data_IF_115138041653
#
_entry.id   IF_115138041653
#
_cell.length_a   1.000
_cell.length_b   1.000
_cell.length_c   1.000
_cell.angle_alpha   90.00
_cell.angle_beta   90.00
_cell.angle_gamma   90.00
#
_symmetry.space_group_name_H-M   'P 1'
#
loop_
_entity.id
_entity.type
_entity.pdbx_description
1 polymer ?
#
# COMPACT_ATOMS: atom_id res chain seq x y z
N UNK A 1 30.51 4.01 -14.97
CA UNK A 1 29.58 4.37 -13.13
C UNK A 1 30.34 4.01 -12.28
N UNK A 2 30.61 4.91 -11.28
CA UNK A 2 32.12 4.41 -9.88
C UNK A 2 30.78 4.17 -9.08
N UNK A 3 31.48 3.40 -8.08
CA UNK A 3 30.96 2.02 -7.35
C UNK A 3 30.84 2.58 -6.34
N UNK A 4 30.42 4.27 -6.03
CA UNK A 4 29.83 4.99 -5.25
C UNK A 4 28.13 5.67 -5.66
N UNK A 5 27.52 5.24 -7.01
CA UNK A 5 27.02 5.69 -7.69
C UNK A 5 26.35 4.75 -7.79
N UNK A 6 26.43 3.34 -8.22
CA UNK A 6 26.02 2.10 -7.61
C UNK A 6 25.84 1.88 -6.38
N UNK A 7 26.00 2.34 -5.04
CA UNK A 7 26.06 1.65 -3.90
C UNK A 7 24.36 3.23 -3.44
N UNK A 8 24.76 4.37 -3.70
CA UNK A 8 23.46 5.00 -3.99
C UNK A 8 22.54 4.69 -4.25
N UNK A 9 22.54 4.24 -5.37
CA UNK A 9 21.46 3.46 -5.98
C UNK A 9 20.78 2.62 -5.77
N UNK A 10 21.48 1.61 -5.11
CA UNK A 10 20.90 0.25 -4.67
C UNK A 10 20.11 0.80 -2.74
N UNK A 11 20.95 2.07 -2.21
CA UNK A 11 20.10 2.46 -1.08
C UNK A 11 18.75 2.59 -1.31
N UNK A 12 18.88 3.72 -2.46
CA UNK A 12 17.85 4.39 -2.76
C UNK A 12 16.23 3.24 -2.84
N UNK A 13 16.74 2.26 -3.55
CA UNK A 13 16.04 0.84 -3.87
C UNK A 13 15.66 0.56 -3.03
N UNK A 14 16.29 -0.17 -1.91
CA UNK A 14 16.17 -0.70 -0.51
C UNK A 14 15.30 -0.07 0.16
N UNK A 15 15.33 1.15 0.43
CA UNK A 15 14.63 2.65 1.08
C UNK A 15 13.02 2.15 0.59
N UNK A 16 12.62 2.55 -0.45
CA UNK A 16 11.70 2.24 -1.38
C UNK A 16 10.66 1.14 -0.99
N UNK A 17 12.05 -0.07 -1.07
CA UNK A 17 10.69 -1.26 -0.86
C UNK A 17 10.75 -1.63 0.21
N UNK A 18 11.26 -0.95 1.07
CA UNK A 18 10.64 -0.74 2.90
C UNK A 18 8.89 0.32 3.27
N UNK A 19 9.62 0.80 2.41
CA UNK A 19 8.23 2.27 2.59
C UNK A 19 6.95 1.85 1.62
N UNK A 20 7.46 0.98 0.78
CA UNK A 20 6.21 -0.19 -0.14
C UNK A 20 5.52 -0.64 0.73
N UNK A 21 6.59 -2.08 1.36
CA UNK A 21 6.02 -2.78 2.39
C UNK A 21 5.34 -2.60 3.63
N UNK A 22 5.64 -1.12 4.26
CA UNK A 22 5.20 -0.46 5.36
C UNK A 22 3.84 0.05 4.90
N UNK A 23 3.65 1.10 3.63
CA UNK A 23 2.52 1.16 3.69
C UNK A 23 1.34 0.41 3.05
N UNK A 24 1.61 -1.03 2.52
CA UNK A 24 0.99 -1.84 1.75
C UNK A 24 0.30 -2.32 3.09
N UNK A 25 1.34 -2.87 4.34
CA UNK A 25 0.76 -3.06 5.61
C UNK A 25 -0.10 -2.39 6.07
N UNK A 26 0.03 -1.07 6.34
CA UNK A 26 -0.84 -0.04 6.39
C UNK A 26 -2.19 0.16 5.95
N UNK A 27 -2.18 0.15 4.55
CA UNK A 27 -3.60 -0.23 3.95
C UNK A 27 -4.74 -1.25 4.44
N UNK A 28 -3.86 -2.57 4.30
CA UNK A 28 -4.27 -3.85 4.97
C UNK A 28 -5.31 -3.42 6.53
N UNK A 29 -4.48 -3.03 7.42
CA UNK A 29 -4.46 -2.07 8.89
C UNK A 29 -5.99 -1.69 8.68
N UNK A 30 -5.80 -0.53 7.62
CA UNK A 30 -6.78 1.03 8.04
C UNK A 30 -8.28 -0.03 7.34
N UNK A 31 -7.99 -0.78 6.35
CA UNK A 31 -9.20 -1.60 6.30
C UNK A 31 -9.95 -2.37 7.07
N UNK A 32 -9.10 -3.30 7.64
CA UNK A 32 -9.61 -4.06 8.85
C UNK A 32 -10.08 -2.83 9.91
N UNK A 33 -9.74 -2.34 9.92
CA UNK A 33 -9.96 -1.02 11.11
C UNK A 33 -11.23 -0.81 10.36
N UNK A 34 -11.26 -0.23 10.12
CA UNK A 34 -12.68 0.39 9.16
C UNK A 34 -13.72 -0.32 8.86
N UNK A 35 -13.61 -2.02 8.17
CA UNK A 35 -14.54 -2.83 7.90
C UNK A 35 -14.55 -3.77 8.39
N UNK A 36 -13.67 -4.12 9.21
CA UNK A 36 -13.51 -5.73 10.13
C UNK A 36 -12.98 -6.87 9.31
N UNK A 37 -12.31 -7.35 9.67
CA UNK A 37 -11.49 -9.01 8.76
C UNK A 37 -12.73 -9.14 7.27
N UNK A 38 -14.09 -9.23 7.65
CA UNK A 38 -14.88 -9.66 6.28
C UNK A 38 -14.53 -8.70 5.71
N UNK A 39 -14.86 -7.54 5.79
CA UNK A 39 -15.06 -6.47 4.97
C UNK A 39 -13.99 -6.10 4.05
N UNK A 40 -12.46 -6.14 5.01
CA UNK A 40 -11.73 -5.88 4.37
C UNK A 40 -11.29 -7.53 3.36
N UNK A 41 -11.41 -8.39 3.68
CA UNK A 41 -11.30 -9.27 2.62
C UNK A 41 -11.85 -9.67 1.60
N UNK A 42 -13.48 -8.54 1.46
CA UNK A 42 -13.89 -8.47 0.10
C UNK A 42 -13.42 -7.41 -0.64
N UNK A 43 -12.86 -6.34 -0.29
CA UNK A 43 -12.30 -5.02 -0.88
C UNK A 43 -10.95 -5.45 -1.23
N UNK A 44 -10.41 -6.51 -0.71
CA UNK A 44 -9.10 -6.83 -0.96
C UNK A 44 -8.76 -7.81 -2.27
N UNK A 45 -9.78 -8.81 -1.88
CA UNK A 45 -10.65 -9.65 -3.15
C UNK A 45 -10.74 -8.64 -4.54
N UNK A 46 -11.81 -8.15 -4.66
CA UNK A 46 -12.01 -7.43 -5.47
C UNK A 46 -10.99 -6.84 -6.37
N UNK A 47 -10.01 -5.49 -5.19
CA UNK A 47 -8.90 -5.23 -6.07
C UNK A 47 -8.18 -6.26 -7.01
N UNK A 48 -7.52 -7.27 -5.77
CA UNK A 48 -6.79 -8.52 -6.44
C UNK A 48 -7.10 -8.79 -7.70
N UNK A 49 -8.53 -9.07 -7.86
CA UNK A 49 -9.37 -9.65 -9.52
C UNK A 49 -9.23 -8.75 -10.00
N UNK A 50 -9.27 -7.54 -9.72
CA UNK A 50 -9.77 -6.91 -10.67
C UNK A 50 -8.51 -6.56 -11.45
N UNK A 51 -6.98 -5.99 -10.76
CA UNK A 51 -5.73 -5.54 -11.09
C UNK A 51 -4.79 -7.00 -11.65
N UNK A 52 -5.39 -8.30 -11.60
CA UNK A 52 -4.64 -9.18 -12.06
C UNK A 52 -3.03 -9.38 -11.02
N UNK A 53 -3.02 -8.93 -9.89
CA UNK A 53 -1.77 -8.92 -9.20
C UNK A 53 -0.65 -10.38 -9.44
N UNK A 54 0.00 -10.37 -10.73
CA UNK A 54 0.84 -11.37 -10.95
C UNK A 54 2.69 -11.21 -10.65
N UNK A 55 2.14 -9.42 -10.29
CA UNK A 55 3.56 -8.67 -10.43
C UNK A 55 3.59 -8.99 -8.56
N UNK A 56 4.75 -9.68 -8.12
CA UNK A 56 5.36 -9.34 -6.62
C UNK A 56 5.60 -8.25 -6.27
N UNK A 57 5.60 -7.36 -7.12
CA UNK A 57 6.04 -6.10 -6.84
C UNK A 57 5.43 -5.01 -6.24
N UNK A 58 5.92 -4.59 -5.19
CA UNK A 58 5.39 -3.59 -4.41
C UNK A 58 4.60 -2.41 -4.70
N UNK A 59 4.93 -1.41 -5.62
CA UNK A 59 4.98 -0.56 -6.08
C UNK A 59 3.18 -0.53 -6.92
N UNK A 60 3.74 -2.16 -7.94
CA UNK A 60 2.36 -2.64 -9.06
C UNK A 60 1.29 -2.70 -8.15
N UNK A 61 1.29 -3.24 -6.75
CA UNK A 61 0.43 -3.80 -5.80
C UNK A 61 -0.24 -2.54 -5.03
N UNK A 62 0.49 -1.45 -5.08
CA UNK A 62 0.36 0.00 -4.32
C UNK A 62 -1.08 0.61 -5.81
N UNK A 63 -0.59 0.50 -6.42
CA UNK A 63 -1.29 1.54 -7.78
C UNK A 63 -2.60 0.85 -8.34
N UNK A 64 -2.86 -0.52 -7.86
CA UNK A 64 -3.98 -1.35 -7.74
C UNK A 64 -4.59 -0.89 -6.44
N UNK A 65 -4.25 -0.87 -5.47
CA UNK A 65 -4.96 -0.56 -4.56
C UNK A 65 -5.58 1.12 -4.56
N UNK A 66 -5.09 2.11 -4.92
CA UNK A 66 -5.17 3.46 -5.67
C UNK A 66 -6.27 3.77 -6.04
N UNK A 67 -6.14 2.43 -7.41
CA UNK A 67 -7.47 2.54 -8.42
C UNK A 67 -8.48 1.63 -7.70
N UNK A 68 -8.18 0.49 -7.48
CA UNK A 68 -8.83 0.03 -6.69
C UNK A 68 -10.10 -0.07 -5.83
N UNK A 69 -8.93 0.78 -4.88
CA UNK A 69 -10.30 1.64 -3.56
C UNK A 69 -10.94 2.66 -3.91
N UNK A 70 -10.58 3.74 -5.30
CA UNK A 70 -11.43 4.35 -5.90
C UNK A 70 -12.30 3.83 -6.68
N UNK A 71 -12.36 2.72 -7.23
CA UNK A 71 -13.33 2.31 -8.02
C UNK A 71 -14.78 1.67 -7.06
N UNK A 72 -14.04 0.94 -6.18
CA UNK A 72 -14.91 0.16 -4.87
C UNK A 72 -15.90 1.03 -3.91
N UNK A 73 -14.88 2.05 -3.63
CA UNK A 73 -15.72 3.32 -2.65
C UNK A 73 -16.13 4.35 -3.04
N UNK A 74 -15.78 4.96 -3.98
CA UNK A 74 -16.20 6.12 -4.74
C UNK A 74 -15.34 7.39 -3.96
N UNK A 75 -15.48 8.12 -3.33
CA UNK A 75 -15.58 8.88 -2.47
C UNK A 75 -15.09 8.45 -1.27
N UNK A 76 -15.52 7.30 -0.87
CA UNK A 76 -15.34 6.83 0.52
C UNK A 76 -13.79 6.39 0.70
N UNK A 77 -12.96 6.10 -0.61
CA UNK A 77 -11.67 6.05 -0.76
C UNK A 77 -11.10 6.54 0.37
N UNK A 78 -11.15 8.33 0.30
CA UNK A 78 -10.46 9.04 1.38
C UNK A 78 -10.56 9.33 2.84
N UNK A 79 -11.50 7.99 2.96
CA UNK A 79 -11.82 7.92 4.79
C UNK A 79 -10.87 6.56 4.96
N UNK A 80 -10.28 6.08 4.08
CA UNK A 80 -9.34 4.74 4.00
C UNK A 80 -7.84 5.51 3.96
N UNK A 81 -7.85 6.56 2.90
CA UNK A 81 -6.43 6.90 2.85
C UNK A 81 -6.11 7.87 4.07
N UNK A 82 -6.97 8.55 4.76
CA UNK A 82 -6.89 9.37 5.61
C UNK A 82 -6.05 8.51 7.10
N UNK A 83 -7.25 7.53 7.18
CA UNK A 83 -6.76 6.49 8.88
C UNK A 83 -5.38 5.85 7.91
N UNK A 84 -5.07 5.17 7.00
CA UNK A 84 -4.14 4.89 6.39
C UNK A 84 -2.75 6.48 7.00
N UNK A 85 -2.88 6.87 6.53
CA UNK A 85 -1.45 8.23 7.20
C UNK A 85 -1.80 8.70 8.38
N UNK A 86 -2.68 8.27 8.87
CA UNK A 86 -2.71 7.91 10.95
C UNK A 86 -2.04 7.03 11.08
N UNK A 87 -2.26 5.70 10.52
CA UNK A 87 -1.45 4.14 11.13
C UNK A 87 0.20 4.62 10.63
N UNK A 88 0.55 5.11 9.67
CA UNK A 88 1.77 5.15 8.94
C UNK A 88 2.17 6.50 10.11
N UNK A 89 2.09 7.43 10.10
CA UNK A 89 2.87 8.23 10.76
C UNK A 89 2.59 7.75 12.26
N UNK A 90 1.71 7.01 13.09
CA UNK A 90 2.30 6.49 14.41
C UNK A 90 3.06 5.54 14.54
N UNK A 91 3.71 4.78 12.94
CA UNK A 91 4.78 3.56 12.90
C UNK A 91 5.88 4.57 12.55
N UNK A 92 5.97 5.42 12.36
CA UNK A 92 7.14 6.20 12.12
C UNK A 92 7.71 7.51 13.37
N UNK A 93 6.88 7.27 14.24
CA UNK A 93 7.03 7.82 15.58
C UNK A 93 7.35 6.76 16.67
N UNK A 94 7.47 5.61 16.11
CA UNK A 94 7.98 4.25 17.56
C UNK A 94 9.62 4.84 17.17
#
# INVERSE_FOLDING_TARGET
MSALESLSIQNIGDQEHEFNELLLECLEEGLREIFGNKGAQIILDYINRQYRLRSRENAERLEAFRIGLSEFLGSGAVVVEHKVMKIMYSKLEE
#
